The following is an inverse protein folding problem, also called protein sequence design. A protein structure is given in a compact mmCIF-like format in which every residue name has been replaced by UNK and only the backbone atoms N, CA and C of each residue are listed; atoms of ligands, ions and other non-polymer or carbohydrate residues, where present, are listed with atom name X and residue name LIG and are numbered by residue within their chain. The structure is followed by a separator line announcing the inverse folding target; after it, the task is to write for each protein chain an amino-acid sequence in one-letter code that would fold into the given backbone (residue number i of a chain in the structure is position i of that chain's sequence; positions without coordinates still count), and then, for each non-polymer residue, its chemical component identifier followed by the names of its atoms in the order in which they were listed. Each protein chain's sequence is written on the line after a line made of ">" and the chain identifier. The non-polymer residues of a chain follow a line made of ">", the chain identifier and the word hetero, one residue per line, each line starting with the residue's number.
data_IF_889167503199
#
_entry.id   IF_889167503199
#
_cell.length_a   1.000
_cell.length_b   1.000
_cell.length_c   1.000
_cell.angle_alpha   90.00
_cell.angle_beta   90.00
_cell.angle_gamma   90.00
#
_symmetry.space_group_name_H-M   'P 1'
#
loop_
_entity.id
_entity.type
_entity.pdbx_description
1 polymer ?
#
# COMPACT_ATOMS: atom_id res chain seq x y z
N UNK A 1 1.09 9.70 0.74
CA UNK A 1 0.67 9.00 1.84
C UNK A 1 0.52 10.14 2.81
N UNK A 2 0.07 11.07 3.72
CA UNK A 2 -0.22 12.06 4.47
C UNK A 2 0.01 11.97 5.83
N UNK A 3 1.35 12.57 6.11
CA UNK A 3 1.49 12.21 7.47
C UNK A 3 1.06 13.39 8.68
N UNK A 4 0.09 12.78 9.94
CA UNK A 4 -0.30 13.81 10.00
C UNK A 4 0.17 14.47 11.49
N UNK A 5 1.77 14.30 11.81
CA UNK A 5 2.74 14.66 12.72
C UNK A 5 4.10 14.52 11.70
N UNK A 6 5.26 15.44 12.15
CA UNK A 6 6.58 15.15 12.27
C UNK A 6 6.99 13.71 12.35
N UNK A 7 7.50 12.83 11.37
CA UNK A 7 8.59 12.11 11.25
C UNK A 7 9.87 12.21 11.11
N UNK A 8 10.26 11.41 12.08
CA UNK A 8 11.76 11.26 11.85
C UNK A 8 12.58 9.95 12.20
N UNK A 9 13.51 9.38 11.84
CA UNK A 9 14.27 8.21 12.37
C UNK A 9 13.19 7.08 14.03
N UNK A 10 13.58 8.22 14.67
CA UNK A 10 13.34 7.83 16.26
C UNK A 10 11.81 7.66 16.57
N UNK A 11 10.77 8.10 16.10
CA UNK A 11 9.33 8.22 15.86
C UNK A 11 8.86 7.62 14.00
N UNK A 12 9.75 6.48 13.75
CA UNK A 12 9.23 5.69 12.89
C UNK A 12 9.32 5.95 11.42
N UNK A 13 10.05 7.18 10.89
CA UNK A 13 9.35 7.47 9.37
C UNK A 13 9.45 6.41 8.80
N UNK A 14 9.47 6.76 7.31
CA UNK A 14 9.52 5.75 6.49
C UNK A 14 10.76 5.67 6.03
N UNK A 15 11.36 4.53 5.30
CA UNK A 15 12.48 4.16 4.50
C UNK A 15 12.14 3.47 3.04
N UNK A 16 13.05 3.68 2.42
CA UNK A 16 12.84 3.05 1.18
C UNK A 16 14.41 2.85 0.44
N UNK A 17 13.73 1.58 -0.78
CA UNK A 17 14.75 1.31 -1.42
C UNK A 17 14.59 2.34 -2.58
N UNK A 18 15.62 3.03 -3.13
CA UNK A 18 15.37 4.38 -4.32
C UNK A 18 15.38 3.43 -5.41
N UNK A 19 15.02 3.90 -5.56
CA UNK A 19 15.06 2.83 -7.77
C UNK A 19 14.48 1.82 -7.54
N UNK A 20 14.01 1.12 -6.58
CA UNK A 20 13.25 -0.42 -6.36
C UNK A 20 11.98 -0.52 -7.19
N UNK A 21 11.26 0.56 -7.59
CA UNK A 21 10.07 0.20 -8.80
C UNK A 21 10.47 0.38 -9.72
N UNK A 22 11.98 0.15 -10.13
CA UNK A 22 12.31 0.18 -11.60
C UNK A 22 13.64 -0.94 -12.26
N UNK A 23 13.58 -1.35 -10.82
CA UNK A 23 15.10 -2.33 -11.20
C UNK A 23 14.49 -3.23 -9.74
N UNK A 24 14.29 -4.71 -10.24
CA UNK A 24 14.47 -5.95 -9.83
C UNK A 24 15.28 -5.63 -8.62
N UNK A 25 14.55 -6.58 -7.06
CA UNK A 25 15.29 -6.28 -5.98
C UNK A 25 15.37 -7.34 -4.95
N UNK A 26 16.43 -8.52 -4.31
CA UNK A 26 15.61 -9.69 -4.08
C UNK A 26 14.56 -9.64 -2.39
N UNK A 27 13.92 -8.27 -1.95
CA UNK A 27 12.92 -8.08 -1.26
C UNK A 27 11.51 -8.21 -2.00
N UNK A 28 11.57 -8.44 -3.49
CA UNK A 28 10.21 -8.37 -4.57
C UNK A 28 10.28 -9.64 -4.36
N UNK A 29 10.87 -10.44 -4.18
CA UNK A 29 10.46 -11.93 -3.76
C UNK A 29 10.14 -12.37 -2.74
N UNK A 30 9.57 -11.77 -1.58
CA UNK A 30 9.05 -11.80 -0.33
C UNK A 30 7.87 -11.90 -0.59
N UNK A 31 6.64 -13.16 -0.60
CA UNK A 31 5.81 -13.39 -0.37
C UNK A 31 5.10 -12.51 0.76
N UNK A 32 5.52 -12.39 2.31
CA UNK A 32 5.07 -12.12 3.41
C UNK A 32 5.11 -10.81 3.42
N UNK A 33 5.51 -10.05 2.57
CA UNK A 33 5.16 -8.43 2.51
C UNK A 33 3.60 -8.11 2.55
N UNK A 34 3.07 -6.75 3.59
CA UNK A 34 2.20 -7.14 3.88
C UNK A 34 1.33 -7.62 4.42
N UNK A 35 1.80 -8.88 4.93
CA UNK A 35 1.00 -9.82 5.72
C UNK A 35 0.49 -8.86 7.58
N UNK A 36 -0.90 -9.67 7.24
CA UNK A 36 -0.95 -9.43 8.96
C UNK A 36 -0.01 -9.08 9.75
N UNK A 37 0.60 -10.53 10.08
CA UNK A 37 1.54 -10.67 11.07
C UNK A 37 3.10 -10.10 11.41
N UNK A 38 3.12 -9.39 9.89
CA UNK A 38 4.48 -8.97 9.44
C UNK A 38 3.85 -7.35 9.90
N UNK A 39 2.74 -6.75 9.57
CA UNK A 39 1.99 -5.50 9.94
C UNK A 39 2.09 -6.15 11.78
N UNK A 40 1.54 -6.50 12.27
CA UNK A 40 1.29 -7.05 13.64
C UNK A 40 2.87 -7.06 14.64
N UNK A 41 4.25 -7.42 13.83
CA UNK A 41 5.15 -7.88 14.20
C UNK A 41 5.19 -8.95 15.78
N UNK A 42 4.54 -9.95 14.86
CA UNK A 42 4.45 -11.54 15.16
C UNK A 42 5.61 -11.94 15.56
N UNK A 43 6.16 -11.88 14.60
CA UNK A 43 7.69 -12.30 15.03
C UNK A 43 8.46 -11.39 14.46
N UNK A 44 9.54 -10.60 15.73
CA UNK A 44 10.07 -9.24 15.81
C UNK A 44 11.48 -10.19 15.24
N UNK A 45 11.87 -11.10 15.03
CA UNK A 45 12.97 -11.42 14.65
C UNK A 45 12.97 -11.88 12.89
N UNK A 46 11.97 -11.40 12.13
CA UNK A 46 11.34 -11.55 10.97
C UNK A 46 12.74 -10.80 9.91
N UNK A 47 13.53 -11.44 9.50
CA UNK A 47 14.69 -10.55 8.37
C UNK A 47 14.23 -9.60 7.83
N UNK A 48 13.00 -9.51 6.99
CA UNK A 48 11.88 -8.36 6.89
C UNK A 48 11.94 -7.04 7.49
N UNK A 49 12.15 -6.72 8.95
CA UNK A 49 13.01 -5.47 9.76
C UNK A 49 14.36 -5.55 9.27
N UNK A 50 15.48 -5.99 9.41
CA UNK A 50 16.63 -6.04 8.84
C UNK A 50 16.83 -4.48 8.31
N UNK A 51 17.90 -4.11 8.65
CA UNK A 51 18.15 -2.82 7.17
C UNK A 51 18.92 -3.24 5.90
N UNK A 52 18.28 -2.87 5.31
CA UNK A 52 19.24 -3.65 3.88
C UNK A 52 20.26 -2.26 3.17
N UNK A 53 21.46 -2.47 2.61
CA UNK A 53 22.22 -1.84 1.30
C UNK A 53 21.69 -0.88 0.93
N UNK A 54 22.12 0.85 0.85
CA UNK A 54 21.26 1.66 0.31
C UNK A 54 19.90 2.15 0.43
N UNK A 55 19.35 1.67 1.53
CA UNK A 55 18.05 1.88 2.36
C UNK A 55 18.28 3.33 2.81
N UNK A 56 16.92 4.44 2.45
CA UNK A 56 16.99 6.13 2.91
C UNK A 56 15.99 6.07 3.61
N UNK A 57 16.18 6.72 4.68
CA UNK A 57 15.19 7.27 5.73
C UNK A 57 14.63 8.44 4.87
N UNK A 58 13.21 8.88 5.10
CA UNK A 58 12.63 9.67 4.41
C UNK A 58 11.71 10.05 5.57
N UNK A 59 12.31 11.47 6.17
CA UNK A 59 11.66 11.82 7.26
C UNK A 59 10.98 13.10 6.80
N UNK A 60 9.76 13.47 7.07
CA UNK A 60 8.80 14.50 6.63
C UNK A 60 8.53 15.75 7.81
N UNK A 61 8.10 16.39 7.25
CA UNK A 61 7.39 17.60 8.54
C UNK A 61 5.45 17.65 8.27
N UNK A 62 5.24 17.83 9.09
CA UNK A 62 3.56 18.00 9.49
C UNK A 62 3.02 18.74 8.09
N UNK A 63 2.08 18.35 7.39
CA UNK A 63 1.69 18.94 6.56
C UNK A 63 2.15 18.40 5.36
N UNK A 64 3.43 17.77 5.02
CA UNK A 64 3.88 17.63 4.10
C UNK A 64 3.27 15.63 3.30
N UNK A 65 3.70 16.21 2.15
CA UNK A 65 3.11 14.58 1.26
C UNK A 65 4.10 13.69 0.46
N UNK A 66 3.88 12.30 1.02
CA UNK A 66 5.26 11.10 0.30
C UNK A 66 4.19 10.86 -0.83
N UNK A 67 4.62 10.90 -2.14
CA UNK A 67 4.05 10.44 -3.50
C UNK A 67 5.29 9.38 -3.67
N UNK A 68 4.85 8.36 -3.65
CA UNK A 68 5.73 6.61 -4.46
C UNK A 68 4.75 6.02 -5.16
N UNK A 69 5.50 5.44 -5.93
CA UNK A 69 5.07 4.26 -6.82
C UNK A 69 5.02 2.55 -5.68
N UNK A 70 3.46 2.12 -6.26
CA UNK A 70 3.50 0.96 -5.52
C UNK A 70 4.36 0.06 -5.29
N UNK A 71 5.33 0.33 -6.34
CA UNK A 71 6.68 -1.03 -6.27
C UNK A 71 7.89 -0.89 -5.33
N UNK A 72 7.64 0.74 -5.29
CA UNK A 72 8.89 0.93 -4.27
C UNK A 72 8.71 0.05 -3.20
N UNK A 73 10.17 0.02 -2.98
CA UNK A 73 10.29 -1.27 -1.98
C UNK A 73 10.57 -0.19 -0.71
N UNK A 74 9.78 -0.52 0.04
CA UNK A 74 9.72 0.32 1.64
C UNK A 74 8.98 -0.23 2.83
N UNK A 75 9.14 0.47 3.99
CA UNK A 75 8.82 0.39 5.42
C UNK A 75 8.97 1.31 5.96
N UNK A 76 8.97 1.07 7.55
CA UNK A 76 9.39 2.09 8.18
C UNK A 76 10.77 1.95 9.55
N UNK A 77 11.11 2.42 9.76
CA UNK A 77 11.89 2.52 11.32
C UNK A 77 11.25 2.31 12.54
N UNK A 78 11.57 1.22 13.17
CA UNK A 78 10.85 1.14 14.76
C UNK A 78 10.50 2.91 15.57
N UNK A 79 9.00 2.67 15.86
CA UNK A 79 9.08 3.77 16.75
C UNK A 79 9.49 3.67 18.09
N UNK A 80 10.14 3.92 18.41
CA UNK A 80 10.77 4.55 19.76
C UNK A 80 10.45 5.42 20.95
N UNK A 81 9.46 6.21 20.28
CA UNK A 81 8.97 7.00 21.05
C UNK A 81 7.60 6.47 22.09
N UNK A 82 7.04 6.92 22.65
CA UNK A 82 6.04 6.77 23.65
C UNK A 82 4.66 7.69 22.91
N UNK A 83 4.74 7.98 21.79
CA UNK A 83 3.49 8.74 20.99
C UNK A 83 3.08 7.76 19.90
N UNK A 84 2.08 7.48 19.46
CA UNK A 84 1.34 7.11 18.16
C UNK A 84 1.89 8.13 16.55
N UNK A 85 2.07 7.34 15.62
CA UNK A 85 3.06 7.83 14.56
C UNK A 85 1.61 7.68 13.27
N UNK A 86 0.62 8.47 12.77
CA UNK A 86 -0.28 8.27 12.66
C UNK A 86 -0.12 8.71 10.80
N UNK A 87 -0.66 7.58 9.79
CA UNK A 87 -0.88 8.63 8.54
C UNK A 87 -2.35 8.08 7.75
N UNK A 88 -2.61 8.88 6.95
CA UNK A 88 -3.51 8.32 5.69
C UNK A 88 -2.33 8.29 4.57
N UNK A 89 -2.57 6.72 4.23
CA UNK A 89 -2.32 6.07 2.53
C UNK A 89 -3.20 6.40 1.76
N UNK A 90 -2.77 7.31 0.34
CA UNK A 90 -4.19 6.89 -0.17
C UNK A 90 -3.76 6.47 -1.58
N UNK A 91 -4.34 5.60 -2.50
CA UNK A 91 -4.13 5.00 -3.77
C UNK A 91 -4.55 5.79 -4.58
N UNK A 92 -3.90 6.13 -5.61
CA UNK A 92 -4.16 6.95 -6.85
C UNK A 92 -4.34 6.52 -8.06
N UNK A 93 -5.20 6.06 -8.53
CA UNK A 93 -5.55 5.42 -10.00
C UNK A 93 -5.76 6.42 -11.25
N UNK A 94 -5.25 7.05 -11.81
CA UNK A 94 -5.75 8.07 -12.98
C UNK A 94 -6.51 7.88 -14.14
N UNK A 95 -7.75 8.45 -14.06
CA UNK A 95 -8.16 8.25 -15.49
C UNK A 95 -9.17 6.76 -15.45
N UNK A 96 -9.93 6.56 -14.12
CA UNK A 96 -10.23 4.73 -13.89
C UNK A 96 -10.81 5.06 -15.22
N UNK A 97 -11.82 5.11 -15.42
CA UNK A 97 -12.81 4.61 -16.52
C UNK A 97 -12.71 4.46 -18.06
N UNK A 98 -11.14 4.83 -17.60
CA UNK A 98 -10.29 4.65 -19.57
C UNK A 98 -9.10 3.54 -18.90
N UNK A 99 -9.29 3.10 -18.20
CA UNK A 99 -8.08 1.74 -17.76
C UNK A 99 -8.61 0.74 -18.38
N UNK A 100 -8.19 -0.84 -19.36
CA UNK A 100 -8.80 -1.55 -19.90
C UNK A 100 -9.56 -2.23 -18.32
N UNK A 101 -10.28 -2.55 -18.98
CA UNK A 101 -11.81 -3.23 -17.75
C UNK A 101 -10.78 -4.41 -16.92
N UNK A 102 -9.29 -5.27 -17.34
CA UNK A 102 -9.39 -6.05 -15.83
C UNK A 102 -8.30 -5.25 -14.95
N UNK A 103 -8.00 -3.80 -15.29
CA UNK A 103 -7.53 -3.09 -14.55
C UNK A 103 -8.32 -3.02 -13.56
N UNK A 104 -9.66 -2.29 -14.01
CA UNK A 104 -11.00 -1.93 -13.25
C UNK A 104 -11.07 -2.60 -12.35
N UNK A 105 -11.53 -4.02 -12.54
CA UNK A 105 -11.62 -5.18 -11.89
C UNK A 105 -10.31 -4.85 -10.77
N UNK A 106 -9.59 -5.30 -11.10
CA UNK A 106 -8.01 -5.77 -9.96
C UNK A 106 -8.36 -4.12 -8.74
N UNK A 107 -8.43 -3.10 -9.41
CA UNK A 107 -8.94 -2.06 -8.55
C UNK A 107 -9.58 -2.11 -7.76
N UNK A 108 -10.83 -2.07 -8.17
CA UNK A 108 -12.26 -2.69 -7.54
C UNK A 108 -11.60 -3.54 -6.63
N UNK A 109 -10.92 -4.94 -6.98
CA UNK A 109 -10.84 -6.33 -6.24
C UNK A 109 -10.29 -5.35 -4.59
N UNK A 110 -9.26 -4.19 -4.91
CA UNK A 110 -8.23 -3.33 -3.98
C UNK A 110 -9.25 -3.02 -3.13
N UNK A 111 -10.69 -1.80 -3.65
CA UNK A 111 -11.34 -0.77 -3.10
C UNK A 111 -12.01 -1.92 -1.76
N UNK A 112 -12.41 -3.07 -2.54
CA UNK A 112 -13.41 -3.96 -1.80
C UNK A 112 -12.58 -4.72 -0.86
N UNK A 113 -11.43 -5.24 -0.61
CA UNK A 113 -10.59 -5.59 0.21
C UNK A 113 -10.46 -7.57 -0.38
N UNK A 114 -11.11 -7.62 -1.32
CA UNK A 114 -10.64 -8.89 -2.12
C UNK A 114 -9.41 -9.38 -2.16
N UNK A 115 -8.55 -10.21 -1.69
CA UNK A 115 -7.57 -11.00 -2.32
C UNK A 115 -6.13 -10.18 -2.72
N UNK A 116 -5.96 -9.43 -1.97
CA UNK A 116 -4.85 -8.31 -2.64
C UNK A 116 -4.28 -7.48 -1.59
N UNK A 117 -3.11 -7.03 -1.92
CA UNK A 117 -1.74 -6.58 -0.67
C UNK A 117 -2.40 -5.33 0.07
N UNK A 118 -3.70 -5.25 0.22
CA UNK A 118 -4.32 -4.76 1.53
C UNK A 118 -5.23 -5.34 2.60
N UNK A 119 -4.56 -5.80 3.99
CA UNK A 119 -5.44 -7.11 4.55
C UNK A 119 -6.49 -7.89 4.19
N UNK A 120 -6.43 -9.12 3.92
CA UNK A 120 -7.37 -10.19 4.06
C UNK A 120 -8.02 -10.22 5.07
N UNK A 121 -9.10 -11.02 5.17
CA UNK A 121 -9.44 -11.80 6.13
C UNK A 121 -9.73 -11.57 8.18
N UNK A 122 -9.18 -10.44 8.49
CA UNK A 122 -9.58 -10.04 9.47
C UNK A 122 -10.98 -9.81 10.06
N UNK A 123 -11.08 -10.32 11.09
CA UNK A 123 -12.54 -10.76 11.90
C UNK A 123 -13.33 -9.58 11.77
N UNK A 124 -12.87 -8.47 11.97
CA UNK A 124 -13.66 -7.27 11.76
C UNK A 124 -13.08 -6.36 10.84
N UNK A 125 -12.58 -6.68 9.81
CA UNK A 125 -11.93 -6.12 8.33
C UNK A 125 -14.07 -5.89 7.56
N UNK A 126 -14.12 -4.56 7.92
CA UNK A 126 -15.28 -3.77 7.76
C UNK A 126 -14.46 -3.34 5.88
N UNK A 127 -15.48 -3.48 5.09
CA UNK A 127 -15.33 -2.46 3.48
C UNK A 127 -16.80 -1.30 3.79
N UNK A 128 -16.27 -0.96 2.94
CA UNK A 128 -17.25 0.45 2.77
C UNK A 128 -18.70 -0.34 1.89
N UNK A 129 -18.69 -1.51 1.71
CA UNK A 129 -20.09 -2.21 1.06
C UNK A 129 -20.64 -2.81 2.57
N UNK A 130 -20.39 -2.27 3.73
CA UNK A 130 -20.79 -3.05 4.88
C UNK A 130 -20.71 -1.89 6.05
N UNK A 131 -20.82 -0.52 5.52
CA UNK A 131 -21.27 0.19 6.49
C UNK A 131 -22.92 0.25 6.37
N UNK A 132 -23.14 1.24 7.58
CA UNK A 132 -24.65 1.30 7.83
C UNK A 132 -25.16 2.28 6.74
N UNK A 133 -26.39 1.72 5.97
CA UNK A 133 -26.75 2.40 5.10
C UNK A 133 -27.12 4.26 4.97
N UNK A 134 -27.17 4.56 5.95
CA UNK A 134 -27.04 5.84 6.15
C UNK A 134 -25.69 6.67 5.11
N UNK A 135 -24.85 5.89 5.88
CA UNK A 135 -23.60 6.97 5.99
C UNK A 135 -23.10 6.01 4.43
N UNK A 136 -23.70 5.29 4.35
CA UNK A 136 -22.87 4.16 2.60
C UNK A 136 -23.47 5.28 1.43
N UNK A 137 -24.56 5.47 1.32
CA UNK A 137 -25.06 6.32 0.43
C UNK A 137 -24.97 7.95 0.35
N UNK A 138 -24.17 8.23 1.87
CA UNK A 138 -23.50 9.73 1.08
C UNK A 138 -22.21 9.36 0.41
N UNK A 139 -21.72 8.08 0.14
CA UNK A 139 -20.44 8.67 -0.66
C UNK A 139 -20.39 7.34 -1.66
N UNK A 140 -21.42 6.08 -1.90
CA UNK A 140 -21.77 5.09 -2.94
C UNK A 140 -21.23 5.94 -4.12
N UNK A 141 -22.08 6.98 -4.70
CA UNK A 141 -21.10 7.79 -5.87
C UNK A 141 -19.89 7.91 -6.45
N UNK A 142 -19.13 7.82 -5.02
CA UNK A 142 -17.57 7.96 -5.90
C UNK A 142 -16.79 6.66 -5.50
N UNK A 143 -17.97 5.04 -5.21
CA UNK A 143 -17.55 3.93 -5.53
C UNK A 143 -16.95 3.79 -6.74
N UNK A 144 -15.68 2.88 -7.01
CA UNK A 144 -15.38 3.12 -8.21
C UNK A 144 -15.72 1.89 -9.09
N UNK A 145 -16.94 2.31 -10.36
CA UNK A 145 -17.61 1.43 -11.10
C UNK A 145 -16.59 -0.32 -11.25
N UNK A 146 -17.30 -1.52 -11.31
CA UNK A 146 -16.64 -3.66 -11.66
C UNK A 146 -17.48 -3.39 -12.91
N UNK A 147 -16.59 -3.46 -13.77
CA UNK A 147 -17.10 -4.47 -15.16
C UNK A 147 -17.68 -6.01 -14.66
N UNK A 148 -18.37 -6.18 -15.05
CA UNK A 148 -19.11 -7.38 -14.47
C UNK A 148 -19.03 -8.60 -15.93
N UNK A 149 -18.54 -9.77 -15.10
CA UNK A 149 -17.46 -10.93 -15.83
C UNK A 149 -16.56 -11.22 -16.33
N UNK A 150 -15.69 -9.74 -15.82
CA UNK A 150 -14.00 -9.59 -16.09
C UNK A 150 -13.24 -10.27 -15.10
N UNK A 151 -12.44 -10.92 -15.84
CA UNK A 151 -10.97 -10.84 -15.14
C UNK A 151 -10.08 -10.17 -14.60
N UNK A 152 -9.97 -9.96 -13.53
CA UNK A 152 -8.93 -8.91 -12.70
C UNK A 152 -7.54 -9.41 -13.28
N UNK A 153 -6.48 -8.57 -13.86
CA UNK A 153 -5.48 -8.30 -14.16
C UNK A 153 -4.81 -8.54 -13.03
N UNK A 154 -3.81 -9.50 -12.84
CA UNK A 154 -2.43 -10.17 -11.57
C UNK A 154 -2.24 -8.63 -10.45
N UNK A 155 -1.67 -8.54 -10.08
CA UNK A 155 -1.31 -7.42 -9.19
C UNK A 155 0.15 -7.83 -9.56
N UNK A 156 0.88 -6.68 -10.01
CA UNK A 156 2.24 -7.20 -10.27
C UNK A 156 2.99 -6.11 -9.04
N UNK A 157 3.80 -6.64 -8.44
CA UNK A 157 4.55 -5.62 -7.48
C UNK A 157 6.27 -5.76 -7.92
N UNK A 158 6.22 -6.64 -9.20
CA UNK A 158 7.88 -7.16 -9.54
C UNK A 158 7.78 -5.76 -10.77
N UNK A 159 9.05 -4.60 -10.94
CA UNK A 159 9.05 -3.73 -11.83
C UNK A 159 9.79 -4.76 -12.96
N UNK A 160 8.93 -5.41 -13.60
CA UNK A 160 9.23 -5.69 -15.04
C UNK A 160 9.29 -4.97 -15.97
N UNK A 161 10.21 -4.03 -16.81
CA UNK A 161 10.26 -2.77 -17.58
C UNK A 161 10.43 -3.25 -19.08
N UNK A 162 10.31 -4.87 -19.35
CA UNK A 162 10.24 -5.30 -20.71
C UNK A 162 8.91 -4.74 -21.60
N UNK A 163 7.84 -4.95 -21.00
CA UNK A 163 6.22 -4.22 -21.11
C UNK A 163 6.44 -2.69 -21.17
N UNK A 164 7.59 -1.29 -20.96
CA UNK A 164 7.35 -0.31 -21.47
C UNK A 164 8.06 0.43 -21.89
N UNK A 165 8.79 -0.42 -23.20
CA UNK A 165 9.37 -0.15 -24.20
C UNK A 165 8.66 -0.73 -25.22
N UNK A 166 7.73 0.09 -25.34
CA UNK A 166 6.14 -0.04 -26.68
C UNK A 166 6.13 1.36 -26.60
#
# INVERSE_FOLDING_TARGET
>A
MIYLQDTAKNNGCLRVLPGSHRKIHGLHENEKAHTEGVSRVENPDDPLYQSVEGEREVSVNFGDVVIGDARLIHGAYPNQSDQERTLITLWYHPDYSQLPEPMQTRIHEIFVRKGVDTDPDGLESMTLLQWPEKQRISVESFFPSCPENVIAEPWNRKPILENINT
#
